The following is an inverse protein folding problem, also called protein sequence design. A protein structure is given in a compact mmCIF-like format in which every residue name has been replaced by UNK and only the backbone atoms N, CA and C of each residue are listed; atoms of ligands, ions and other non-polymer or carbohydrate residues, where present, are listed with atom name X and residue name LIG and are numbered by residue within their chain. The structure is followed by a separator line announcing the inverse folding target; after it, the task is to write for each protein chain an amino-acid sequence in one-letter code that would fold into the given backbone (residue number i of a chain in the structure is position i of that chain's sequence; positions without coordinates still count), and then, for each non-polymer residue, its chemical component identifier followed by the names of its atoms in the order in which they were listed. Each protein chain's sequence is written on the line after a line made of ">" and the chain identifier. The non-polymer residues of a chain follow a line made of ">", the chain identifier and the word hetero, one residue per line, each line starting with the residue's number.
data_IF_623176653879
#
_entry.id   IF_623176653879
#
_cell.length_a   1.000
_cell.length_b   1.000
_cell.length_c   1.000
_cell.angle_alpha   90.00
_cell.angle_beta   90.00
_cell.angle_gamma   90.00
#
_symmetry.space_group_name_H-M   'P 1'
#
loop_
_entity.id
_entity.type
_entity.pdbx_description
1 polymer ?
#
# COMPACT_ATOMS: atom_id res chain seq x y z
N UNK A 1 -1.95 23.58 -5.28
CA UNK A 1 -2.03 21.92 -4.71
C UNK A 1 -1.53 21.06 -5.83
N UNK A 2 -0.40 20.66 -5.09
CA UNK A 2 0.70 19.51 -6.31
C UNK A 2 0.06 18.23 -5.93
N UNK A 3 0.21 17.05 -6.52
CA UNK A 3 -0.46 15.52 -6.34
C UNK A 3 0.70 15.02 -5.05
N UNK A 4 1.46 15.80 -4.12
CA UNK A 4 1.80 15.81 -2.86
C UNK A 4 1.17 16.24 -2.24
N UNK A 5 0.72 17.36 -2.62
CA UNK A 5 0.17 18.40 -1.28
C UNK A 5 -1.57 17.41 -0.94
N UNK A 6 -1.77 16.55 -2.05
CA UNK A 6 -3.13 15.68 -2.07
C UNK A 6 -2.76 14.59 -1.37
N UNK A 7 -1.19 13.78 -0.99
CA UNK A 7 -0.77 12.65 -0.33
C UNK A 7 -0.17 13.41 1.36
N UNK A 8 0.19 14.29 1.13
CA UNK A 8 0.47 15.09 3.18
C UNK A 8 -0.82 16.25 3.68
N UNK A 9 -1.89 15.69 2.90
CA UNK A 9 -3.19 16.32 3.19
C UNK A 9 -4.00 15.20 4.04
N UNK A 10 -3.01 14.32 4.36
CA UNK A 10 -3.50 13.00 5.20
C UNK A 10 -3.68 13.61 6.71
N UNK A 11 -5.18 14.29 6.84
CA UNK A 11 -4.94 13.97 8.59
C UNK A 11 -5.40 13.10 9.13
N UNK A 12 -4.53 12.30 9.99
CA UNK A 12 -4.71 11.07 11.41
C UNK A 12 -5.37 11.19 12.11
N UNK A 13 -6.01 12.64 12.39
CA UNK A 13 -6.63 12.82 13.51
C UNK A 13 -8.18 12.51 12.88
N UNK A 14 -8.65 12.87 11.67
CA UNK A 14 -9.75 12.58 10.83
C UNK A 14 -10.06 11.06 10.50
N UNK A 15 -10.31 10.79 10.21
CA UNK A 15 -11.40 8.56 10.07
C UNK A 15 -10.65 8.76 8.62
N UNK A 16 -10.30 9.36 8.13
CA UNK A 16 -10.05 9.49 6.46
C UNK A 16 -9.17 8.96 6.37
N UNK A 17 -7.89 8.49 7.11
CA UNK A 17 -7.63 7.13 6.27
C UNK A 17 -8.13 5.99 5.98
N UNK A 18 -9.21 5.44 6.56
CA UNK A 18 -9.94 4.51 6.44
C UNK A 18 -10.55 4.04 5.29
N UNK A 19 -10.57 2.48 5.13
CA UNK A 19 -11.14 2.19 3.11
C UNK A 19 -12.59 2.93 3.58
N UNK A 20 -12.58 3.62 2.36
CA UNK A 20 -13.25 4.35 1.73
C UNK A 20 -14.10 5.54 2.20
N UNK A 21 -13.38 6.87 2.91
CA UNK A 21 -13.33 7.90 3.24
C UNK A 21 -13.44 8.78 1.89
N UNK A 22 -13.55 9.91 2.19
CA UNK A 22 -13.11 11.21 1.01
C UNK A 22 -11.77 11.32 0.42
N UNK A 23 -10.78 11.25 1.49
CA UNK A 23 -9.81 11.62 1.07
C UNK A 23 -9.38 9.96 0.75
N UNK A 24 -9.52 8.96 0.76
CA UNK A 24 -9.07 7.96 0.37
C UNK A 24 -9.34 7.43 -1.09
N UNK A 25 -10.78 7.97 -1.19
CA UNK A 25 -11.60 7.36 -2.91
C UNK A 25 -10.91 8.79 -3.51
N UNK A 26 -10.22 10.09 -2.96
CA UNK A 26 -9.64 11.28 -4.19
C UNK A 26 -8.64 10.95 -4.35
N UNK A 27 -7.62 10.19 -3.14
CA UNK A 27 -6.20 9.87 -3.86
C UNK A 27 -6.26 8.51 -4.69
N UNK A 28 -7.32 7.53 -4.49
CA UNK A 28 -7.63 6.56 -5.52
C UNK A 28 -7.83 7.35 -6.90
N UNK A 29 -9.00 7.98 -6.91
CA UNK A 29 -8.79 8.24 -8.63
C UNK A 29 -7.74 9.56 -8.86
N UNK A 30 -7.37 9.76 -8.03
CA UNK A 30 -6.00 11.08 -8.22
C UNK A 30 -5.27 9.54 -8.96
N UNK A 31 -4.94 8.46 -8.25
CA UNK A 31 -3.83 7.46 -8.97
C UNK A 31 -4.09 7.00 -9.90
N UNK A 32 -5.56 6.79 -10.66
CA UNK A 32 -5.95 6.44 -11.29
C UNK A 32 -6.58 7.58 -12.64
N UNK A 33 -6.52 9.15 -12.48
CA UNK A 33 -6.65 9.63 -13.32
C UNK A 33 -5.42 10.32 -14.05
N UNK A 34 -4.79 10.96 -12.78
CA UNK A 34 -3.39 11.81 -13.16
C UNK A 34 -2.49 11.05 -13.00
N UNK A 35 -2.15 9.36 -13.31
CA UNK A 35 -0.97 9.17 -13.53
C UNK A 35 0.31 9.79 -14.38
N UNK A 36 -0.12 10.50 -15.29
CA UNK A 36 1.44 11.27 -16.32
C UNK A 36 2.09 12.45 -15.04
N UNK A 37 0.90 13.14 -14.07
CA UNK A 37 1.24 14.06 -13.47
C UNK A 37 1.76 13.35 -12.20
N UNK A 38 1.74 12.40 -11.06
CA UNK A 38 2.48 11.55 -10.58
C UNK A 38 3.59 10.86 -11.19
N UNK A 39 4.14 10.37 -12.37
CA UNK A 39 4.80 10.50 -13.12
C UNK A 39 6.34 11.37 -13.16
N UNK A 40 5.16 12.87 -13.29
CA UNK A 40 5.91 14.04 -13.51
C UNK A 40 6.66 14.42 -12.27
N UNK A 41 5.54 14.37 -11.55
CA UNK A 41 6.20 14.93 -9.90
C UNK A 41 6.94 13.94 -9.08
N UNK A 42 6.66 12.53 -9.31
CA UNK A 42 7.69 12.10 -8.40
C UNK A 42 9.08 11.68 -9.48
N UNK A 43 9.28 11.80 -11.08
CA UNK A 43 10.44 12.26 -11.24
C UNK A 43 10.83 13.23 -11.23
N UNK A 44 10.37 14.23 -10.86
CA UNK A 44 10.78 15.92 -10.59
C UNK A 44 11.74 15.58 -9.09
N UNK A 45 11.50 14.96 -7.92
CA UNK A 45 12.01 14.95 -6.85
C UNK A 45 13.02 13.47 -6.33
N UNK A 46 12.89 13.05 -7.68
CA UNK A 46 14.06 11.49 -7.37
C UNK A 46 13.59 10.42 -6.58
N UNK A 47 12.93 11.13 -5.78
CA UNK A 47 12.68 10.07 -4.65
C UNK A 47 11.55 10.88 -3.68
N UNK A 48 10.59 9.81 -3.37
CA UNK A 48 9.66 9.86 -2.47
C UNK A 48 9.96 10.21 -0.69
N UNK A 49 9.79 11.00 -0.25
CA UNK A 49 10.95 11.70 1.40
C UNK A 49 9.66 10.78 2.24
N UNK A 50 10.19 10.14 3.05
CA UNK A 50 9.56 9.42 3.90
C UNK A 50 8.49 9.43 4.64
N UNK A 51 7.87 10.40 5.05
CA UNK A 51 6.72 10.72 4.81
C UNK A 51 5.39 10.57 4.06
N UNK A 52 5.93 11.06 2.60
CA UNK A 52 4.96 10.95 1.34
C UNK A 52 4.89 9.42 1.31
N UNK A 53 6.17 8.54 1.70
CA UNK A 53 6.06 7.50 1.11
C UNK A 53 5.42 6.55 2.12
N UNK A 54 5.41 6.75 3.26
CA UNK A 54 4.90 5.72 4.84
C UNK A 54 2.88 6.19 4.45
N UNK A 55 2.84 7.51 3.86
CA UNK A 55 1.47 7.60 3.97
C UNK A 55 1.10 6.90 2.84
N UNK A 56 1.81 6.92 1.10
CA UNK A 56 1.35 6.19 0.38
C UNK A 56 1.24 4.64 0.75
N UNK A 57 2.24 4.26 1.11
CA UNK A 57 1.86 2.19 1.94
C UNK A 57 0.87 2.44 2.40
N UNK A 58 0.13 3.46 3.33
CA UNK A 58 -0.55 3.37 4.67
C UNK A 58 -2.28 3.12 3.52
N UNK A 59 -2.26 3.78 2.29
CA UNK A 59 -3.23 3.91 1.37
C UNK A 59 -3.32 2.70 0.73
N UNK A 60 -1.93 2.03 0.66
CA UNK A 60 -2.06 0.68 -0.28
C UNK A 60 -2.61 -0.42 0.19
N UNK A 61 -2.42 -0.33 1.57
CA UNK A 61 -2.44 -1.69 2.46
C UNK A 61 -4.21 -1.16 2.85
N UNK A 62 -4.54 -0.13 2.82
CA UNK A 62 -5.95 0.25 3.12
C UNK A 62 -6.59 -0.29 2.00
N UNK A 63 -6.15 -0.06 0.66
CA UNK A 63 -6.53 -0.34 -0.79
C UNK A 63 -6.80 -2.09 -0.72
N UNK A 64 -5.83 -2.87 -0.39
CA UNK A 64 -5.92 -4.20 -0.48
C UNK A 64 -7.27 -4.70 0.47
N UNK A 65 -7.74 -3.81 1.11
CA UNK A 65 -8.75 -4.17 1.85
C UNK A 65 -10.22 -4.27 1.40
N UNK A 66 -9.86 -2.74 0.13
CA UNK A 66 -11.01 -1.70 -0.66
C UNK A 66 -11.16 -3.04 -1.50
N UNK A 67 -9.99 -3.88 -2.01
CA UNK A 67 -10.13 -4.38 -3.28
C UNK A 67 -10.92 -5.63 -3.22
N UNK A 68 -10.98 -6.30 -2.06
CA UNK A 68 -11.54 -7.69 -1.56
C UNK A 68 -13.38 -7.26 -1.46
N UNK A 69 -13.57 -6.12 -0.85
CA UNK A 69 -14.70 -5.84 -0.18
C UNK A 69 -15.11 -4.81 -1.81
N UNK A 70 -14.69 -4.73 -2.67
CA UNK A 70 -15.84 -4.06 -4.09
C UNK A 70 -15.54 -5.09 -4.98
N UNK A 71 -14.54 -5.80 -5.14
CA UNK A 71 -14.04 -6.69 -6.28
C UNK A 71 -13.74 -5.48 -7.17
N UNK A 72 -13.00 -4.35 -6.82
CA UNK A 72 -13.11 -3.30 -8.49
C UNK A 72 -11.48 -3.34 -8.44
N UNK A 73 -11.56 -3.74 -9.80
CA UNK A 73 -10.18 -3.70 -10.93
C UNK A 73 -9.85 -2.68 -10.44
N UNK A 74 -10.37 -1.03 -10.95
CA UNK A 74 -10.14 0.17 -10.80
C UNK A 74 -9.18 0.44 -9.40
N UNK A 75 -9.40 0.27 -8.73
CA UNK A 75 -9.21 0.37 -7.01
C UNK A 75 -7.73 -0.82 -6.91
N UNK A 76 -7.79 -2.12 -7.72
CA UNK A 76 -6.60 -2.92 -7.83
C UNK A 76 -5.24 -2.04 -8.55
N UNK A 77 -5.79 -1.63 -9.87
CA UNK A 77 -4.77 -0.87 -10.72
C UNK A 77 -4.22 0.28 -10.18
N UNK A 78 -4.75 1.06 -9.28
CA UNK A 78 -4.66 2.26 -8.52
C UNK A 78 -3.50 1.42 -7.46
N UNK A 79 -3.65 0.62 -7.13
CA UNK A 79 -2.77 -0.10 -5.38
C UNK A 79 -1.45 -0.33 -6.10
N UNK A 80 -1.82 -1.02 -7.54
CA UNK A 80 -0.55 -1.40 -8.42
C UNK A 80 0.41 -0.21 -8.84
N UNK A 81 -0.40 0.40 -8.75
CA UNK A 81 0.50 1.64 -9.79
C UNK A 81 0.82 2.15 -8.60
N UNK A 82 0.30 2.39 -7.19
CA UNK A 82 0.98 2.95 -6.01
C UNK A 82 2.20 2.34 -5.61
N UNK A 83 2.17 1.09 -5.37
CA UNK A 83 3.57 0.00 -5.68
C UNK A 83 4.43 0.54 -6.47
N UNK A 84 4.22 0.77 -7.82
CA UNK A 84 5.51 1.29 -8.54
C UNK A 84 5.80 2.01 -8.36
N UNK A 85 5.18 3.50 -7.67
CA UNK A 85 5.52 4.49 -7.38
C UNK A 85 6.75 3.98 -5.79
N UNK A 86 6.43 3.17 -4.74
CA UNK A 86 7.61 3.08 -4.01
C UNK A 86 8.36 2.62 -4.56
N UNK A 87 8.71 2.21 -5.74
CA UNK A 87 10.39 1.85 -5.94
C UNK A 87 11.19 3.22 -6.21
N UNK A 88 10.44 4.14 -6.18
CA UNK A 88 11.41 5.80 -5.69
C UNK A 88 10.85 6.05 -3.95
N UNK A 89 10.92 5.18 -3.57
CA UNK A 89 10.96 5.65 -1.82
C UNK A 89 12.28 5.14 -1.42
N UNK A 90 12.58 6.04 -0.21
CA UNK A 90 13.49 5.60 0.63
C UNK A 90 12.60 4.39 1.74
N UNK A 91 11.81 3.56 1.30
CA UNK A 91 11.78 2.77 2.38
C UNK A 91 12.25 1.46 2.03
N UNK A 92 12.34 0.55 3.67
CA UNK A 92 12.32 -0.87 3.12
C UNK A 92 11.65 -1.49 2.65
N UNK A 93 12.35 -2.32 1.38
CA UNK A 93 11.80 -2.92 0.48
C UNK A 93 11.04 -3.99 1.36
N UNK A 94 10.96 -4.84 2.66
CA UNK A 94 10.69 -5.50 2.96
C UNK A 94 9.44 -5.19 3.61
N UNK A 95 9.18 -4.22 3.98
CA UNK A 95 7.82 -3.03 4.35
C UNK A 95 6.72 -3.00 3.52
N UNK A 96 7.33 -2.49 1.75
CA UNK A 96 6.84 -2.44 0.91
C UNK A 96 6.41 -3.76 0.07
N UNK A 97 7.25 -4.69 0.84
CA UNK A 97 6.76 -6.44 0.16
C UNK A 97 5.52 -6.63 0.92
N UNK A 98 6.04 -6.51 2.57
CA UNK A 98 4.47 -6.63 3.35
C UNK A 98 3.14 -6.50 2.65
N UNK A 99 3.03 -5.05 2.34
CA UNK A 99 2.01 -4.86 1.96
C UNK A 99 1.54 -4.76 0.22
N UNK A 100 2.77 -5.48 -0.25
CA UNK A 100 2.77 -5.91 -1.97
C UNK A 100 1.70 -7.13 -1.64
N UNK A 101 2.11 -7.69 -1.00
CA UNK A 101 1.42 -9.31 -0.46
C UNK A 101 -0.26 -9.30 -0.14
N UNK A 102 -0.63 -8.00 0.51
CA UNK A 102 -1.50 -7.75 0.72
C UNK A 102 -2.61 -8.05 -0.55
N UNK A 103 -2.31 -6.64 -1.24
CA UNK A 103 -2.85 -6.21 -2.30
C UNK A 103 -2.98 -7.36 -3.51
N UNK A 104 -1.75 -8.31 -3.54
CA UNK A 104 -1.69 -9.44 -4.36
C UNK A 104 -2.80 -10.52 -3.43
N UNK A 105 -2.98 -11.01 -2.19
CA UNK A 105 -3.43 -11.50 -2.00
C UNK A 105 -5.62 -10.96 -2.08
N UNK A 106 -5.34 -10.13 -1.86
CA UNK A 106 -6.69 -8.93 -1.87
C UNK A 106 -7.13 -9.37 -3.31
N UNK A 107 -6.49 -8.98 -4.53
CA UNK A 107 -6.31 -9.42 -5.70
C UNK A 107 -7.31 -11.15 -5.79
N UNK A 108 -6.28 -11.39 -5.45
CA UNK A 108 -6.91 -13.15 -5.23
C UNK A 108 -8.06 -13.45 -4.72
N UNK A 109 -8.71 -12.82 -3.54
CA UNK A 109 -9.97 -13.25 -2.28
C UNK A 109 -10.35 -12.41 -3.66
N UNK A 110 -10.66 -11.69 -4.49
CA UNK A 110 -11.21 -10.65 -4.91
C UNK A 110 -11.77 -11.62 -6.65
N UNK A 111 -10.73 -12.83 -6.67
CA UNK A 111 -11.08 -13.06 -8.35
C UNK A 111 -10.40 -12.09 -9.55
N UNK A 112 -9.40 -11.12 -9.26
CA UNK A 112 -9.07 -10.62 -10.00
C UNK A 112 -7.65 -10.99 -10.58
N UNK A 113 -7.29 -10.75 -11.69
CA UNK A 113 -6.31 -11.14 -12.59
C UNK A 113 -5.19 -10.52 -12.08
N UNK A 114 -4.13 -10.49 -10.68
CA UNK A 114 -3.22 -9.65 -10.43
C UNK A 114 -1.92 -9.60 -11.12
N UNK A 115 -1.16 -10.51 -12.18
CA UNK A 115 -0.48 -10.63 -12.93
C UNK A 115 -0.65 -10.18 -14.05
N UNK A 116 -1.72 -9.88 -14.56
CA UNK A 116 -2.35 -9.10 -15.71
C UNK A 116 -2.46 -7.44 -15.51
N UNK A 117 -2.91 -7.42 -14.04
CA UNK A 117 -2.93 -6.28 -13.58
C UNK A 117 -1.72 -5.30 -13.47
N UNK A 118 -0.61 -6.20 -12.55
CA UNK A 118 0.61 -5.63 -12.85
C UNK A 118 1.15 -5.28 -14.17
N UNK A 119 1.32 -5.98 -15.30
CA UNK A 119 1.83 -6.33 -16.41
C UNK A 119 1.12 -4.78 -17.06
N UNK A 120 -0.38 -4.80 -17.11
CA UNK A 120 -0.88 -3.46 -17.93
C UNK A 120 -0.40 -2.34 -17.44
N UNK A 121 -0.41 -1.86 -16.01
CA UNK A 121 -0.20 -0.94 -15.18
C UNK A 121 1.17 -0.74 -15.61
N UNK A 122 2.02 -1.55 -15.28
CA UNK A 122 3.54 -1.14 -15.31
C UNK A 122 4.03 -0.83 -16.98
N UNK A 123 3.49 -1.41 -18.12
CA UNK A 123 3.45 -0.94 -19.15
C UNK A 123 3.34 0.03 -19.87
N UNK A 124 2.35 0.98 -18.86
CA UNK A 124 1.45 2.57 -19.37
C UNK A 124 2.54 3.01 -18.28
N UNK A 125 3.57 2.88 -17.43
CA UNK A 125 4.57 3.46 -16.56
C UNK A 125 6.06 3.79 -17.15
N UNK A 126 6.31 3.29 -18.12
CA UNK A 126 8.02 3.60 -18.95
C UNK A 126 8.55 3.26 -18.00
N UNK A 127 9.83 3.64 -17.69
CA UNK A 127 11.15 3.21 -17.27
C UNK A 127 10.78 2.81 -15.24
N UNK A 128 9.80 3.29 -14.73
CA UNK A 128 9.35 3.09 -13.66
C UNK A 128 8.33 1.80 -13.88
N UNK A 129 7.57 0.91 -14.63
CA UNK A 129 7.41 0.08 -14.87
C UNK A 129 8.40 -1.09 -14.69
N UNK A 130 9.39 -0.82 -15.58
CA UNK A 130 10.27 -1.52 -16.23
C UNK A 130 10.82 -2.28 -14.96
N UNK A 131 10.97 -1.34 -14.03
CA UNK A 131 11.95 -1.64 -12.69
C UNK A 131 10.76 -2.24 -11.52
N UNK A 132 9.73 -1.85 -11.29
CA UNK A 132 8.40 -2.23 -10.73
C UNK A 132 7.66 -3.55 -11.10
N UNK A 133 7.78 -3.91 -12.04
CA UNK A 133 7.08 -5.42 -12.70
C UNK A 133 8.02 -6.19 -12.26
N UNK A 134 9.40 -6.61 -12.52
CA UNK A 134 9.72 -8.20 -11.87
C UNK A 134 9.50 -8.55 -10.41
N UNK A 135 9.36 -6.96 -9.36
CA UNK A 135 9.33 -6.80 -7.91
C UNK A 135 7.87 -7.22 -7.89
N UNK A 136 7.09 -6.62 -8.22
CA UNK A 136 5.24 -7.01 -8.13
C UNK A 136 5.08 -8.54 -8.54
N UNK A 137 5.31 -8.55 -9.53
CA UNK A 137 5.11 -9.93 -9.89
C UNK A 137 5.87 -11.08 -9.18
N UNK A 138 6.60 -10.85 -8.41
CA UNK A 138 7.23 -11.87 -6.84
C UNK A 138 6.83 -11.88 -5.67
N UNK A 139 5.94 -10.80 -5.59
CA UNK A 139 5.23 -10.36 -4.28
C UNK A 139 4.38 -12.24 -3.98
N UNK A 140 4.51 -12.44 -2.80
CA UNK A 140 3.81 -13.95 -1.71
C UNK A 140 2.44 -13.50 -1.88
N UNK A 141 1.39 -14.34 -2.22
CA UNK A 141 -0.61 -14.45 -2.10
C UNK A 141 -0.11 -14.79 -0.36
N UNK A 142 0.32 -15.35 -0.20
CA UNK A 142 0.36 -15.85 1.17
C UNK A 142 0.00 -14.55 2.40
N UNK A 143 -0.76 -14.27 2.85
CA UNK A 143 -0.93 -13.33 4.36
C UNK A 143 0.69 -13.41 5.01
N UNK A 144 0.83 -12.35 5.58
CA UNK A 144 2.08 -12.06 6.16
C UNK A 144 1.98 -12.26 7.34
N UNK A 145 2.63 -12.59 8.52
CA UNK A 145 2.42 -13.42 9.47
C UNK A 145 1.81 -11.76 10.59
N UNK A 146 2.43 -10.34 10.07
CA UNK A 146 2.38 -9.76 11.15
C UNK A 146 0.59 -8.86 10.36
N UNK A 147 -0.04 -9.34 9.72
CA UNK A 147 -1.61 -9.46 9.34
C UNK A 147 -2.05 -10.58 9.51
N UNK A 148 -3.40 -10.37 10.19
CA UNK A 148 -4.96 -11.61 9.83
C UNK A 148 -6.00 -11.23 9.06
N UNK A 149 -6.94 -11.77 8.89
CA UNK A 149 -7.79 -11.60 7.75
C UNK A 149 -8.98 -12.10 8.89
N UNK A 150 -9.82 -10.81 8.89
CA UNK A 150 -11.34 -10.59 9.43
C UNK A 150 -12.50 -10.36 8.78
N UNK A 151 -13.78 -10.69 9.01
CA UNK A 151 -14.29 -10.47 8.21
C UNK A 151 -14.68 -11.05 6.86
N UNK A 152 -15.97 -10.80 5.92
CA UNK A 152 -16.73 -11.11 4.78
C UNK A 152 -16.79 -10.09 3.60
N UNK A 153 -16.96 -10.56 2.57
CA UNK A 153 -17.33 -9.83 1.83
C UNK A 153 -17.18 -8.38 2.03
N UNK A 154 -18.42 -7.29 2.17
CA UNK A 154 -18.13 -5.98 2.56
C UNK A 154 -17.73 -5.71 3.62
N UNK A 155 -17.24 -6.42 4.76
CA UNK A 155 -17.16 -6.40 6.27
C UNK A 155 -15.42 -6.94 6.15
N UNK A 156 -15.21 -7.27 5.15
CA UNK A 156 -13.76 -7.89 4.80
C UNK A 156 -12.59 -7.01 5.43
N UNK A 157 -11.86 -7.10 5.71
CA UNK A 157 -10.63 -6.51 6.62
C UNK A 157 -9.22 -7.32 6.75
N UNK A 158 -8.36 -6.76 6.34
CA UNK A 158 -6.16 -6.86 6.59
C UNK A 158 -6.60 -6.43 8.13
N UNK A 159 -6.39 -7.19 9.27
CA UNK A 159 -5.71 -6.38 10.22
C UNK A 159 -4.34 -6.28 10.86
N UNK A 160 -3.60 -5.55 11.08
CA UNK A 160 -2.46 -5.94 11.69
C UNK A 160 -2.42 -6.44 12.59
N UNK A 161 -1.44 -7.67 12.45
CA UNK A 161 -1.76 -8.51 14.16
C UNK A 161 -0.44 -7.53 15.16
N UNK A 162 -0.92 -7.09 16.75
CA UNK A 162 0.54 -6.93 17.39
C UNK A 162 0.76 -7.93 17.48
N UNK A 163 2.25 -7.73 17.54
CA UNK A 163 3.41 -8.69 17.65
C UNK A 163 2.66 -9.16 19.22
N UNK A 164 3.47 -10.37 20.05
CA UNK A 164 3.32 -11.11 20.82
C UNK A 164 4.37 -10.63 21.54
N UNK A 165 4.75 -9.37 21.46
CA UNK A 165 5.44 -8.89 21.67
C UNK A 165 5.57 -7.79 23.38
N UNK A 166 5.52 -8.71 24.27
CA UNK A 166 5.90 -7.70 26.05
C UNK A 166 6.29 -6.43 26.15
N UNK A 167 6.54 -5.37 25.84
CA UNK A 167 7.23 -4.32 25.66
C UNK A 167 7.65 -3.91 27.41
N UNK A 168 6.64 -3.96 28.13
CA UNK A 168 7.05 -4.07 29.16
C UNK A 168 7.70 -4.92 30.03
N UNK A 169 8.10 -6.51 28.99
CA UNK A 169 8.85 -7.41 29.51
C UNK A 169 10.49 -7.09 28.57
N UNK A 170 10.17 -6.17 27.68
CA UNK A 170 11.68 -5.69 27.10
C UNK A 170 12.19 -4.58 27.76
N UNK A 171 11.48 -3.90 28.21
CA UNK A 171 11.54 -3.00 28.97
C UNK A 171 12.40 -3.32 30.14
N UNK A 172 11.69 -4.22 30.83
CA UNK A 172 12.58 -4.83 32.01
C UNK A 172 14.00 -5.56 31.69
N UNK A 173 14.14 -5.88 30.60
CA UNK A 173 15.04 -6.43 30.40
C UNK A 173 16.55 -5.56 29.93
N UNK A 174 16.14 -4.64 29.13
CA UNK A 174 17.10 -3.27 28.76
C UNK A 174 16.99 -2.22 30.46
N UNK A 175 16.50 -2.14 31.50
CA UNK A 175 16.20 -1.18 32.67
C UNK A 175 17.62 -2.41 33.93
N UNK A 176 17.60 -3.99 33.27
CA UNK A 176 18.58 -4.66 33.45
C UNK A 176 18.13 -5.31 35.23
N UNK A 177 16.81 -5.21 34.88
CA UNK A 177 15.77 -6.13 36.20
C UNK A 177 16.28 -7.72 35.65
N UNK A 178 17.85 -7.98 35.47
CA UNK A 178 18.19 -9.72 35.78
C UNK A 178 18.15 -9.99 36.94
N UNK A 179 17.19 -10.52 37.96
CA UNK A 179 17.14 -11.23 39.02
C UNK A 179 18.34 -12.12 39.27
#
# INVERSE_FOLDING_TARGET
>A
MTILDILLDWDADRDDGRPGSSWFNGLAESLRRRQTEWLAEVGAVDRLDDGASWVLLSWIEAAATQVVRTRSRSVLDAAVFGMALMTRSDLDWRDVSLVGSLVRRGALLAGLPYEAGVTDVCARTGALGEVAAPRLLRMDSAMPRTYAESGSGETFVFERVSPDFDVDELERWLEGESE
#
